data_IF_230520900370
#
_entry.id   IF_230520900370
#
_cell.length_a   1.000
_cell.length_b   1.000
_cell.length_c   1.000
_cell.angle_alpha   90.00
_cell.angle_beta   90.00
_cell.angle_gamma   90.00
#
_symmetry.space_group_name_H-M   'P 1'
#
loop_
_entity.id
_entity.type
_entity.pdbx_description
1 polymer ?
#
# COMPACT_ATOMS: atom_id res chain seq x y z
N UNK A 1 -24.19 45.23 36.91
CA UNK A 1 -23.71 43.65 36.51
C UNK A 1 -22.39 44.17 37.44
N UNK A 2 -22.04 43.08 38.22
CA UNK A 2 -21.00 43.50 39.09
C UNK A 2 -19.68 43.15 38.18
N UNK A 3 -18.60 43.64 38.58
CA UNK A 3 -17.43 43.34 37.57
C UNK A 3 -17.18 41.77 37.60
N UNK A 4 -17.05 41.25 38.70
CA UNK A 4 -16.48 40.14 39.29
C UNK A 4 -16.86 39.27 38.87
N UNK A 5 -18.13 39.23 37.61
CA UNK A 5 -19.24 38.36 37.72
C UNK A 5 -18.94 38.09 35.95
N UNK A 6 -18.49 39.40 35.60
CA UNK A 6 -17.60 39.39 34.51
C UNK A 6 -16.43 38.36 34.58
N UNK A 7 -15.70 38.83 35.25
CA UNK A 7 -13.90 38.10 35.55
C UNK A 7 -14.51 36.11 35.56
N UNK A 8 -15.23 35.93 36.49
CA UNK A 8 -15.63 34.78 36.34
C UNK A 8 -16.09 34.18 35.56
N UNK A 9 -16.99 34.37 34.44
CA UNK A 9 -17.12 33.64 33.64
C UNK A 9 -16.03 33.69 32.29
N UNK A 10 -15.11 34.83 32.34
CA UNK A 10 -14.15 34.83 31.32
C UNK A 10 -13.06 33.79 31.74
N UNK A 11 -12.77 33.62 33.06
CA UNK A 11 -11.61 32.25 33.82
C UNK A 11 -12.49 31.09 33.46
N UNK A 12 -13.83 30.48 33.48
CA UNK A 12 -14.39 29.65 33.11
C UNK A 12 -14.74 29.47 31.87
N UNK A 13 -14.36 30.26 30.93
CA UNK A 13 -14.56 29.66 29.53
C UNK A 13 -12.94 29.55 29.10
N UNK A 14 -11.95 30.41 29.69
CA UNK A 14 -10.67 30.11 29.45
C UNK A 14 -10.27 28.98 30.20
N UNK A 15 -10.58 28.41 31.05
CA UNK A 15 -10.55 27.07 31.45
C UNK A 15 -11.20 25.93 30.64
N UNK A 16 -12.48 26.41 30.48
CA UNK A 16 -13.02 24.77 29.62
C UNK A 16 -12.51 25.09 28.05
N UNK A 17 -11.56 26.10 27.53
CA UNK A 17 -11.37 26.04 26.22
C UNK A 17 -9.66 24.98 26.37
N UNK A 18 -9.19 25.43 27.70
CA UNK A 18 -8.04 24.61 27.83
C UNK A 18 -7.63 23.58 28.36
N UNK A 19 -8.98 22.68 28.76
CA UNK A 19 -9.50 21.57 29.42
C UNK A 19 -10.00 21.30 28.20
N UNK A 20 -10.61 21.46 27.29
CA UNK A 20 -10.68 20.80 25.65
C UNK A 20 -9.56 20.69 24.73
N UNK A 21 -8.89 21.33 24.63
CA UNK A 21 -7.64 21.42 23.82
C UNK A 21 -6.67 19.83 24.74
N UNK A 22 -6.59 19.68 25.75
CA UNK A 22 -6.24 18.35 26.45
C UNK A 22 -7.04 17.19 26.46
N UNK A 23 -8.32 17.26 26.11
CA UNK A 23 -9.13 16.50 25.83
C UNK A 23 -9.02 15.61 24.29
N UNK A 24 -9.02 16.61 23.42
CA UNK A 24 -8.99 16.44 22.14
C UNK A 24 -7.04 16.06 22.10
N UNK A 25 -6.96 15.20 22.64
CA UNK A 25 -5.03 14.48 22.18
C UNK A 25 -5.84 13.83 21.04
N UNK A 26 -5.08 13.89 19.66
CA UNK A 26 -5.23 13.71 18.71
C UNK A 26 -4.85 11.82 18.76
N UNK A 27 -5.77 11.00 18.31
CA UNK A 27 -5.66 9.81 18.54
C UNK A 27 -4.13 9.54 17.81
N UNK A 28 -3.03 9.01 18.46
CA UNK A 28 -2.22 8.51 18.09
C UNK A 28 -2.38 7.42 17.16
N UNK A 29 -2.28 7.80 15.78
CA UNK A 29 -2.68 6.82 14.56
C UNK A 29 -1.31 5.48 15.05
N UNK A 30 -1.68 4.00 15.07
CA UNK A 30 -0.84 3.36 15.26
C UNK A 30 0.31 3.60 14.07
N UNK A 31 1.51 4.02 14.87
CA UNK A 31 2.26 4.31 13.55
C UNK A 31 2.63 2.80 13.00
N UNK A 32 1.91 2.28 11.49
CA UNK A 32 2.68 1.70 10.82
C UNK A 32 3.87 1.72 10.28
N UNK A 33 4.51 0.91 10.43
CA UNK A 33 6.06 0.71 10.05
C UNK A 33 6.25 1.50 8.67
N UNK A 34 7.36 2.08 8.87
CA UNK A 34 7.48 3.00 7.99
C UNK A 34 7.91 2.48 6.68
N UNK A 35 7.05 1.83 5.70
CA UNK A 35 7.85 1.07 4.60
C UNK A 35 9.39 1.88 3.92
N UNK A 36 10.09 0.52 4.69
CA UNK A 36 11.71 0.66 4.37
C UNK A 36 12.13 0.53 2.63
N UNK A 37 12.05 1.45 1.70
CA UNK A 37 12.37 1.44 0.26
C UNK A 37 13.46 0.79 0.25
N UNK A 38 13.69 -0.68 -0.66
CA UNK A 38 14.06 -1.32 -0.55
C UNK A 38 14.84 -0.90 -2.45
N UNK A 39 16.12 -0.42 -1.92
CA UNK A 39 16.82 0.25 -3.15
C UNK A 39 17.87 -0.92 -3.53
N UNK A 40 17.39 -1.22 -5.03
CA UNK A 40 17.84 -2.74 -4.98
C UNK A 40 17.22 -4.19 -5.26
N UNK A 41 16.20 -3.96 -5.52
CA UNK A 41 15.49 -5.70 -5.82
C UNK A 41 16.04 -5.91 -6.98
N UNK A 42 16.94 -6.85 -6.83
CA UNK A 42 17.39 -7.64 -7.58
C UNK A 42 16.50 -9.00 -8.01
N UNK A 43 15.67 -8.73 -9.45
CA UNK A 43 14.84 -10.13 -9.69
C UNK A 43 15.85 -11.25 -10.09
N UNK A 44 15.61 -12.37 -9.45
CA UNK A 44 16.89 -13.60 -9.72
C UNK A 44 15.54 -14.60 -11.21
N UNK A 45 14.31 -14.18 -11.00
CA UNK A 45 13.26 -14.30 -12.03
C UNK A 45 12.01 -13.65 -12.63
N UNK A 46 12.07 -13.17 -13.98
CA UNK A 46 11.42 -12.65 -14.27
C UNK A 46 10.01 -13.75 -14.89
N UNK A 47 8.85 -13.50 -13.90
CA UNK A 47 7.08 -14.54 -14.45
C UNK A 47 6.70 -13.85 -15.73
N UNK A 48 6.61 -14.99 -16.90
CA UNK A 48 5.76 -14.82 -17.99
C UNK A 48 4.60 -14.24 -17.95
N UNK A 49 3.52 -13.42 -18.84
CA UNK A 49 2.34 -12.89 -18.71
C UNK A 49 1.48 -14.46 -18.68
N UNK A 50 0.13 -14.55 -17.82
CA UNK A 50 -0.48 -15.19 -18.10
C UNK A 50 -1.58 -14.51 -16.98
N UNK A 51 -1.78 -15.27 -15.22
CA UNK A 51 -3.44 -14.76 -14.68
C UNK A 51 -2.75 -13.08 -14.07
N UNK A 52 -3.95 -12.82 -13.93
CA UNK A 52 -4.23 -11.18 -13.66
C UNK A 52 -4.58 -11.38 -12.31
N UNK A 53 -3.62 -10.99 -11.67
CA UNK A 53 -3.83 -10.76 -10.02
C UNK A 53 -4.19 -9.59 -9.65
N UNK A 54 -5.35 -8.55 -9.12
CA UNK A 54 -5.55 -7.76 -8.57
C UNK A 54 -4.87 -7.88 -7.31
N UNK A 55 -4.26 -6.37 -6.64
CA UNK A 55 -4.00 -5.91 -5.33
C UNK A 55 -5.25 -5.70 -4.71
N UNK A 56 -4.96 -5.90 -3.60
CA UNK A 56 -6.25 -5.61 -2.66
C UNK A 56 -5.45 -4.70 -2.10
N UNK A 57 -6.03 -3.16 -2.16
CA UNK A 57 -5.79 -1.75 -1.47
C UNK A 57 -6.56 -1.83 -0.17
N UNK A 58 -6.33 -1.65 0.83
CA UNK A 58 -6.42 -1.31 2.20
C UNK A 58 -6.79 0.20 2.42
N UNK A 59 -5.68 0.78 1.52
CA UNK A 59 -5.74 1.84 1.87
C UNK A 59 -4.22 2.18 2.65
N UNK A 60 -3.77 1.15 3.17
CA UNK A 60 -2.42 1.55 3.67
C UNK A 60 -1.44 2.01 2.74
N UNK A 61 -1.12 1.74 1.41
CA UNK A 61 0.09 1.94 0.31
C UNK A 61 -0.68 3.08 -0.57
N UNK A 62 -1.97 3.43 0.16
CA UNK A 62 -2.29 4.84 -1.56
C UNK A 62 -1.13 5.89 -1.22
N UNK A 63 -0.60 6.06 -0.41
CA UNK A 63 0.26 7.21 -0.71
C UNK A 63 1.58 6.53 -1.80
N UNK A 64 2.38 5.35 -1.48
CA UNK A 64 3.07 5.36 -2.12
C UNK A 64 2.16 4.84 -3.60
N UNK A 65 1.38 4.48 -4.02
CA UNK A 65 0.31 4.09 -5.05
C UNK A 65 0.47 5.44 -5.65
N UNK A 66 0.55 6.41 -5.20
CA UNK A 66 -0.07 8.01 -5.92
C UNK A 66 1.73 8.17 -6.22
N UNK A 67 2.62 8.18 -5.72
CA UNK A 67 3.76 8.21 -5.92
C UNK A 67 4.52 7.34 -7.22
N UNK A 68 4.01 6.01 -7.30
CA UNK A 68 4.36 5.31 -8.40
C UNK A 68 3.49 5.93 -9.16
N UNK A 69 2.48 6.16 -9.49
CA UNK A 69 1.60 6.49 -10.51
C UNK A 69 1.86 7.61 -10.84
N UNK A 70 2.48 8.44 -10.70
CA UNK A 70 3.03 9.60 -11.19
C UNK A 70 2.31 10.69 -11.82
N UNK A 71 0.91 10.58 -11.59
CA UNK A 71 0.40 11.41 -12.29
C UNK A 71 0.06 13.08 -11.68
N UNK A 72 -0.91 14.00 -11.75
CA UNK A 72 -1.17 14.91 -11.92
C UNK A 72 -2.90 14.81 -11.15
N UNK A 73 -3.01 15.39 -10.39
CA UNK A 73 -4.56 15.27 -9.87
C UNK A 73 -5.48 15.50 -10.77
N UNK A 74 -6.27 14.39 -10.73
CA UNK A 74 -7.29 14.00 -11.90
C UNK A 74 -7.05 14.01 -13.24
N UNK A 75 -5.54 13.33 -13.61
CA UNK A 75 -5.19 12.39 -14.48
C UNK A 75 -5.21 11.08 -14.52
N UNK A 76 -6.11 10.07 -15.04
CA UNK A 76 -5.97 9.16 -15.75
C UNK A 76 -4.66 8.71 -15.91
N UNK A 77 -4.22 7.23 -15.06
CA UNK A 77 -3.19 6.65 -15.02
C UNK A 77 -3.75 5.12 -16.09
N UNK A 78 -2.88 5.14 -17.20
CA UNK A 78 -2.82 3.71 -17.93
C UNK A 78 -1.47 3.26 -18.11
N UNK A 79 -0.85 2.82 -17.26
CA UNK A 79 0.96 2.47 -17.53
C UNK A 79 1.07 1.01 -17.18
N UNK A 80 1.87 0.38 -18.03
CA UNK A 80 2.83 -1.27 -17.77
C UNK A 80 4.07 -1.07 -17.22
N UNK A 81 4.12 -1.41 -16.11
CA UNK A 81 5.85 -1.34 -15.49
C UNK A 81 6.34 -2.83 -14.71
N UNK A 82 7.07 -2.91 -14.12
CA UNK A 82 7.48 -3.98 -13.72
C UNK A 82 7.54 -4.10 -12.11
N UNK A 83 7.11 -5.22 -11.59
CA UNK A 83 7.01 -5.40 -10.04
C UNK A 83 7.34 -5.95 -9.82
N UNK A 84 8.20 -6.10 -8.26
CA UNK A 84 8.98 -6.99 -7.77
C UNK A 84 8.37 -7.63 -6.76
N UNK A 85 8.19 -9.07 -6.17
CA UNK A 85 7.46 -9.88 -6.00
C UNK A 85 8.73 -9.82 -4.42
N UNK A 86 8.43 -9.73 -2.98
CA UNK A 86 9.12 -10.05 -2.15
C UNK A 86 8.18 -11.37 -1.29
N UNK A 87 8.58 -12.46 -1.37
CA UNK A 87 8.15 -13.37 -0.36
C UNK A 87 8.98 -13.25 1.05
N UNK A 88 7.94 -12.71 2.11
CA UNK A 88 8.28 -12.46 3.38
C UNK A 88 7.20 -12.94 4.46
N UNK A 89 8.15 -13.27 5.56
CA UNK A 89 7.09 -13.87 6.74
C UNK A 89 7.14 -12.84 7.81
N UNK A 90 5.67 -12.22 8.24
CA UNK A 90 5.70 -11.35 9.53
C UNK A 90 5.55 -11.94 10.82
N UNK A 91 5.82 -10.96 11.43
CA UNK A 91 6.29 -11.80 13.06
C UNK A 91 5.04 -12.38 13.95
N UNK A 92 4.29 -12.90 13.04
CA UNK A 92 3.07 -14.09 13.63
C UNK A 92 3.57 -15.64 12.41
N UNK A 93 4.48 -15.64 12.11
CA UNK A 93 4.82 -17.03 10.81
C UNK A 93 3.88 -16.35 9.70
N UNK A 94 2.94 -15.07 9.64
CA UNK A 94 2.26 -15.13 8.33
C UNK A 94 3.44 -14.97 7.29
N UNK A 95 2.89 -16.03 6.25
CA UNK A 95 3.79 -16.19 4.72
C UNK A 95 2.83 -14.80 3.90
N UNK A 96 3.57 -14.16 3.62
CA UNK A 96 2.74 -12.49 2.74
C UNK A 96 3.59 -12.38 1.47
N UNK A 97 3.58 -12.23 0.95
CA UNK A 97 4.24 -11.55 -0.92
C UNK A 97 3.97 -9.94 -0.94
N UNK A 98 4.88 -9.57 -0.61
CA UNK A 98 4.84 -7.79 -1.03
C UNK A 98 5.43 -7.45 -1.86
N UNK A 99 4.94 -6.68 -2.29
CA UNK A 99 4.65 -6.08 -3.80
C UNK A 99 5.45 -4.53 -4.21
N UNK A 100 6.64 -4.34 -5.09
CA UNK A 100 7.36 -3.65 -4.75
C UNK A 100 7.36 -3.06 -6.52
N UNK A 101 6.92 -1.62 -6.48
CA UNK A 101 7.08 -0.88 -7.80
C UNK A 101 8.03 0.27 -7.61
N UNK A 102 9.20 0.62 -8.80
CA UNK A 102 10.28 1.83 -8.71
C UNK A 102 10.44 1.57 -7.23
N UNK A 103 10.93 0.66 -6.47
CA UNK A 103 11.21 0.70 -4.90
C UNK A 103 10.52 0.50 -4.27
N UNK A 104 9.21 1.08 -3.90
CA UNK A 104 8.36 1.42 -3.26
C UNK A 104 6.89 0.39 -3.64
N UNK A 105 6.79 -0.21 -1.94
CA UNK A 105 5.58 -1.11 -1.71
C UNK A 105 4.33 -0.69 -1.99
N UNK A 106 3.83 -1.33 -2.57
CA UNK A 106 2.60 -0.91 -3.41
C UNK A 106 1.38 -1.65 -2.78
N UNK A 107 1.35 -2.68 -2.14
CA UNK A 107 0.31 -4.01 -1.96
C UNK A 107 1.19 -5.22 -1.27
N UNK A 108 0.32 -6.03 -1.35
CA UNK A 108 0.46 -7.74 -1.02
C UNK A 108 -0.24 -8.25 -1.18
N UNK A 109 -0.13 -9.36 -1.93
CA UNK A 109 -1.06 -10.35 -2.67
C UNK A 109 -2.04 -10.77 -1.26
N UNK A 110 -3.09 -11.12 -2.03
CA UNK A 110 -4.25 -11.35 -0.97
C UNK A 110 -3.73 -12.89 -0.46
N UNK A 111 -4.94 -13.08 0.36
CA UNK A 111 -4.46 -14.26 1.42
C UNK A 111 -4.98 -15.65 0.84
N UNK A 112 -5.62 -15.61 -0.36
CA UNK A 112 -6.08 -16.51 -1.53
C UNK A 112 -4.68 -16.85 -2.46
N UNK A 113 -4.00 -15.93 -3.22
CA UNK A 113 -3.06 -16.16 -3.98
C UNK A 113 -1.87 -16.12 -3.05
N UNK A 114 -1.63 -15.48 -2.29
CA UNK A 114 -0.23 -15.71 -1.43
C UNK A 114 0.12 -17.45 -1.06
N UNK A 115 -0.52 -18.58 -0.78
CA UNK A 115 -0.25 -19.85 -0.54
C UNK A 115 0.60 -20.63 -1.86
N UNK A 116 -0.66 -19.79 -2.85
CA UNK A 116 -0.20 -20.74 -4.36
C UNK A 116 1.21 -20.33 -4.51
N UNK A 117 1.70 -19.00 -4.33
CA UNK A 117 2.89 -18.19 -4.78
C UNK A 117 4.14 -19.16 -4.28
N UNK A 118 3.78 -18.79 -2.44
CA UNK A 118 4.68 -19.69 -2.05
C UNK A 118 5.16 -21.00 -2.61
N UNK A 119 4.43 -22.09 -2.93
CA UNK A 119 4.58 -23.47 -3.05
C UNK A 119 5.29 -23.24 -4.42
N UNK A 120 4.94 -22.93 -5.89
CA UNK A 120 5.43 -22.32 -6.82
C UNK A 120 7.00 -22.31 -6.70
N UNK A 121 7.37 -21.07 -5.88
CA UNK A 121 8.41 -20.69 -5.45
C UNK A 121 9.38 -21.60 -4.69
N UNK A 122 8.84 -22.19 -3.62
CA UNK A 122 9.53 -23.47 -3.28
C UNK A 122 10.20 -24.77 -4.22
N UNK A 123 9.43 -24.89 -5.13
CA UNK A 123 9.69 -25.73 -6.28
C UNK A 123 10.61 -25.25 -7.17
N UNK A 124 10.58 -24.22 -7.11
CA UNK A 124 11.85 -23.28 -8.24
C UNK A 124 12.53 -23.23 -7.53
N UNK A 125 12.99 -23.73 -6.21
CA UNK A 125 13.83 -23.04 -5.16
C UNK A 125 14.60 -21.43 -5.15
N UNK A 126 13.27 -20.62 -5.16
CA UNK A 126 13.07 -19.09 -4.96
C UNK A 126 12.31 -18.67 -4.07
N UNK A 127 12.65 -19.77 -2.68
CA UNK A 127 10.95 -19.38 -1.36
C UNK A 127 11.80 -18.11 -1.02
N UNK A 128 13.01 -17.41 -0.92
CA UNK A 128 13.75 -16.18 -0.06
C UNK A 128 14.38 -15.05 -1.79
N UNK A 129 13.55 -15.52 -2.98
CA UNK A 129 14.38 -14.76 -3.82
C UNK A 129 13.39 -14.41 -4.27
N UNK A 130 13.83 -12.58 -4.53
CA UNK A 130 13.01 -11.40 -5.27
C UNK A 130 12.47 -12.26 -6.55
N UNK A 131 11.42 -11.74 -7.12
CA UNK A 131 10.93 -12.31 -9.03
C UNK A 131 10.42 -11.11 -9.03
N UNK A 132 10.38 -10.99 -10.66
CA UNK A 132 9.66 -9.74 -10.86
C UNK A 132 8.35 -10.33 -12.34
N UNK A 133 7.77 -9.39 -12.11
CA UNK A 133 6.20 -9.25 -12.93
C UNK A 133 5.98 -8.68 -13.42
N UNK A 134 5.31 -8.54 -15.08
CA UNK A 134 4.34 -7.38 -15.70
C UNK A 134 3.46 -7.00 -14.67
N UNK A 135 3.32 -5.43 -14.40
CA UNK A 135 2.00 -4.92 -13.88
C UNK A 135 1.82 -4.13 -14.26
N UNK A 136 0.34 -3.41 -14.46
CA UNK A 136 -0.91 -2.95 -15.09
C UNK A 136 -1.07 -1.76 -13.47
N UNK A 137 -1.25 -0.95 -14.19
CA UNK A 137 -1.11 0.08 -12.89
C UNK A 137 -2.30 0.95 -13.79
N UNK A 138 -3.76 1.08 -12.94
CA UNK A 138 -4.73 1.85 -13.37
C UNK A 138 -5.73 2.59 -13.01
N UNK A 139 -6.44 4.19 -13.51
CA UNK A 139 -7.04 4.80 -12.32
C UNK A 139 -6.32 6.21 -11.96
N UNK A 140 -6.58 6.51 -10.74
CA UNK A 140 -6.49 8.15 -10.34
C UNK A 140 -6.78 9.16 -10.80
N UNK A 141 -7.71 9.06 -12.15
CA UNK A 141 -8.83 10.26 -12.29
C UNK A 141 -9.85 10.08 -11.77
N UNK A 142 -10.65 11.13 -12.52
CA UNK A 142 -12.02 11.83 -12.17
C UNK A 142 -13.45 10.77 -13.22
N UNK A 143 -14.10 10.39 -12.28
CA UNK A 143 -15.50 10.00 -12.76
C UNK A 143 -15.84 11.01 -13.53
N UNK A 144 -17.04 10.29 -14.12
CA UNK A 144 -18.38 11.30 -14.57
C UNK A 144 -19.13 11.88 -13.49
N UNK A 145 -18.94 11.62 -12.05
CA UNK A 145 -19.47 11.64 -10.75
C UNK A 145 -18.87 13.03 -10.16
N UNK A 146 -17.82 13.06 -11.01
CA UNK A 146 -16.66 14.16 -9.81
C UNK A 146 -15.53 13.71 -9.33
N UNK A 147 -15.94 12.12 -8.74
CA UNK A 147 -14.88 11.87 -7.64
C UNK A 147 -13.92 11.07 -8.33
N UNK A 148 -12.47 11.07 -7.38
CA UNK A 148 -11.91 10.45 -7.81
C UNK A 148 -11.96 8.99 -8.14
N UNK A 149 -11.71 8.44 -9.29
CA UNK A 149 -11.03 6.83 -9.71
C UNK A 149 -10.62 6.27 -8.47
N UNK A 150 -10.44 5.66 -7.85
CA UNK A 150 -9.42 4.29 -7.09
C UNK A 150 -8.58 3.64 -8.59
N UNK A 151 -7.39 3.75 -7.54
CA UNK A 151 -6.19 3.02 -8.36
C UNK A 151 -6.52 1.93 -8.13
N UNK A 152 -5.99 1.15 -9.10
CA UNK A 152 -5.87 -0.45 -9.53
C UNK A 152 -5.03 -0.63 -10.16
N UNK A 153 -3.98 -2.21 -9.63
CA UNK A 153 -3.29 -2.91 -9.57
C UNK A 153 -3.26 -4.31 -9.68
N UNK A 154 -2.66 -4.36 -11.27
CA UNK A 154 -2.93 -5.44 -12.03
C UNK A 154 -1.74 -6.43 -12.53
N UNK A 155 -1.63 -7.42 -11.44
CA UNK A 155 -0.40 -8.20 -11.90
C UNK A 155 -0.14 -9.44 -12.55
N UNK A 156 0.72 -9.22 -13.73
CA UNK A 156 0.41 -10.53 -14.57
C UNK A 156 1.52 -11.52 -14.51
N UNK A 157 1.00 -12.30 -14.25
CA UNK A 157 1.65 -13.32 -13.26
C UNK A 157 1.26 -15.04 -14.27
N UNK A 158 2.00 -15.33 -14.69
CA UNK A 158 2.05 -16.97 -15.01
C UNK A 158 2.93 -17.74 -14.09
N UNK A 159 2.10 -18.40 -12.78
CA UNK A 159 3.02 -18.86 -11.51
C UNK A 159 3.08 -20.62 -12.14
N UNK A 160 2.22 -20.92 -12.88
CA UNK A 160 1.94 -22.30 -13.39
C UNK A 160 2.78 -22.88 -14.48
N UNK A 161 3.76 -21.91 -14.94
CA UNK A 161 4.24 -21.94 -15.91
C UNK A 161 6.11 -22.06 -15.30
N UNK A 162 6.00 -23.16 -14.66
CA UNK A 162 7.62 -23.35 -14.04
C UNK A 162 8.74 -23.58 -15.27
N UNK A 163 8.70 -22.69 -16.35
CA UNK A 163 9.75 -22.79 -17.50
C UNK A 163 10.64 -23.81 -16.85
N UNK A 164 11.21 -25.10 -17.35
CA UNK A 164 11.98 -25.95 -17.08
C UNK A 164 13.41 -24.90 -17.67
N UNK A 165 14.24 -24.99 -16.60
CA UNK A 165 15.78 -24.75 -17.56
C UNK A 165 16.41 -26.04 -17.50
#
# INVERSE_FOLDING_TARGET
MDLWKVLLLCFAGWLAYHAYGLWVRPVAQPRLPKPKPLLNLVSKKHWAPGEKVRLIDDGTFTSNIYRVAGNTFGEYVDRSCIAHLLPETKDEGKKVVSVFIDGLCVGCLSDRHAPSFYVVLQHAGLDSSVTSCNVHLGGGGVGIDGKKLPYSITLDINWMKISAL
#
